data_IF_385388035719
#
_entry.id   IF_385388035719
#
_cell.length_a   1.000
_cell.length_b   1.000
_cell.length_c   1.000
_cell.angle_alpha   90.00
_cell.angle_beta   90.00
_cell.angle_gamma   90.00
#
_symmetry.space_group_name_H-M   'P 1'
#
loop_
_entity.id
_entity.type
_entity.pdbx_description
1 polymer ?
#
# COMPACT_ATOMS: atom_id res chain seq x y z
N UNK A 1 7.47 -15.44 4.74
CA UNK A 1 7.33 -14.05 3.55
C UNK A 1 7.86 -14.86 2.29
N UNK A 2 7.47 -15.03 0.98
CA UNK A 2 7.84 -15.06 0.15
C UNK A 2 8.13 -13.88 -0.55
N UNK A 3 9.11 -12.89 -0.73
CA UNK A 3 9.38 -11.77 -1.43
C UNK A 3 8.70 -11.90 -3.43
N UNK A 4 9.39 -13.03 -3.39
CA UNK A 4 9.16 -13.58 -5.40
C UNK A 4 7.61 -13.82 -5.37
N UNK A 5 6.91 -13.94 -5.13
CA UNK A 5 5.62 -14.40 -4.62
C UNK A 5 4.78 -12.94 -4.63
N UNK A 6 5.23 -12.06 -3.76
CA UNK A 6 4.67 -10.63 -3.47
C UNK A 6 4.77 -9.74 -4.88
N UNK A 7 6.12 -10.15 -5.66
CA UNK A 7 6.57 -9.61 -6.22
C UNK A 7 5.67 -9.95 -8.09
N UNK A 8 5.32 -11.38 -8.05
CA UNK A 8 4.33 -11.34 -8.95
C UNK A 8 2.52 -10.94 -8.92
N UNK A 9 2.10 -10.45 -7.57
CA UNK A 9 0.98 -9.81 -6.89
C UNK A 9 1.01 -8.29 -7.77
N UNK A 10 2.02 -7.32 -7.75
CA UNK A 10 2.75 -6.35 -8.10
C UNK A 10 2.06 -6.00 -9.43
N UNK A 11 1.29 -5.04 -10.23
CA UNK A 11 0.94 -4.59 -11.23
C UNK A 11 1.04 -2.81 -11.33
N UNK A 12 1.88 -2.61 -12.17
CA UNK A 12 2.64 -1.70 -12.87
C UNK A 12 2.04 -1.16 -13.74
N UNK A 13 1.53 0.65 -13.51
CA UNK A 13 0.55 0.99 -14.16
C UNK A 13 1.61 2.33 -15.14
N UNK A 14 1.19 2.29 -16.46
CA UNK A 14 2.35 3.25 -17.21
C UNK A 14 1.05 4.35 -17.86
N UNK A 15 1.66 5.12 -18.22
CA UNK A 15 1.22 6.52 -19.23
C UNK A 15 1.17 5.78 -20.67
N UNK A 16 0.23 7.06 -21.15
CA UNK A 16 0.39 6.98 -22.47
C UNK A 16 1.68 6.61 -23.08
N UNK A 17 3.12 7.20 -22.94
CA UNK A 17 4.19 7.03 -23.09
C UNK A 17 4.95 5.79 -22.87
N UNK A 18 4.21 4.76 -22.21
CA UNK A 18 4.63 3.63 -21.41
C UNK A 18 5.68 3.87 -20.53
N UNK A 19 5.65 5.20 -19.65
CA UNK A 19 6.39 4.88 -18.88
C UNK A 19 5.55 4.79 -17.43
N UNK A 20 6.44 3.76 -16.40
CA UNK A 20 5.83 3.45 -15.35
C UNK A 20 5.78 4.79 -14.18
N UNK A 21 4.44 5.02 -14.26
CA UNK A 21 4.13 5.99 -12.53
C UNK A 21 3.60 5.57 -11.60
N UNK A 22 2.61 4.60 -11.59
CA UNK A 22 2.54 4.10 -10.30
C UNK A 22 2.51 2.23 -10.37
N UNK A 23 1.80 1.83 -8.53
CA UNK A 23 1.93 0.72 -8.49
C UNK A 23 0.54 0.23 -8.05
N UNK A 24 -0.12 -0.56 -8.54
CA UNK A 24 -1.27 -1.42 -7.76
C UNK A 24 -0.89 -3.08 -7.49
N UNK A 25 -0.97 -2.85 -6.02
CA UNK A 25 -0.86 -3.94 -4.74
C UNK A 25 -1.96 -4.32 -4.82
N UNK A 26 -2.66 -5.65 -4.16
CA UNK A 26 -3.43 -6.54 -3.77
C UNK A 26 -3.55 -6.02 -1.97
N UNK A 27 -4.86 -5.53 -1.60
CA UNK A 27 -4.95 -5.59 -0.46
C UNK A 27 -4.26 -6.99 0.74
N UNK A 28 -4.33 -8.24 0.27
CA UNK A 28 -4.19 -8.83 0.71
C UNK A 28 -2.72 -9.28 0.60
N UNK A 29 -1.93 -8.75 -0.10
CA UNK A 29 -0.78 -8.68 -0.31
C UNK A 29 0.12 -7.83 1.21
N UNK A 30 -0.68 -6.98 0.81
CA UNK A 30 -0.57 -5.89 1.92
C UNK A 30 -0.66 -6.24 3.52
N UNK A 31 -1.65 -7.03 3.73
CA UNK A 31 -2.10 -7.93 5.00
C UNK A 31 -0.58 -8.87 5.56
N UNK A 32 -0.08 -9.32 4.45
CA UNK A 32 1.06 -10.37 4.59
C UNK A 32 2.27 -9.90 4.55
N UNK A 33 2.49 -8.89 4.43
CA UNK A 33 3.57 -7.16 4.40
C UNK A 33 3.13 -7.57 6.00
N UNK A 34 2.53 -6.50 6.33
CA UNK A 34 1.79 -5.93 7.70
C UNK A 34 2.40 -7.43 8.74
N UNK A 35 1.47 -8.91 8.37
CA UNK A 35 1.91 -9.81 9.60
C UNK A 35 3.48 -9.79 9.86
N UNK A 36 4.23 -10.01 8.70
CA UNK A 36 6.20 -10.10 8.45
C UNK A 36 5.95 -8.96 9.46
N UNK A 37 5.90 -7.46 9.46
CA UNK A 37 6.46 -6.57 10.01
C UNK A 37 5.56 -6.89 11.74
N UNK A 38 4.86 -7.01 11.74
CA UNK A 38 4.76 -7.79 13.16
C UNK A 38 5.25 -8.85 13.95
N UNK A 39 5.81 -9.61 13.50
CA UNK A 39 6.59 -10.32 13.90
C UNK A 39 7.85 -10.48 14.31
N UNK A 40 8.64 -9.44 13.86
CA UNK A 40 9.91 -8.92 13.80
C UNK A 40 10.28 -7.87 14.85
N UNK A 41 9.33 -7.19 15.63
CA UNK A 41 9.59 -6.02 16.39
C UNK A 41 9.84 -6.16 18.02
N UNK A 42 10.96 -5.92 18.55
CA UNK A 42 11.18 -5.17 19.78
C UNK A 42 10.36 -3.70 19.42
N UNK A 43 9.55 -3.24 20.53
CA UNK A 43 8.98 -1.66 20.18
C UNK A 43 9.79 -0.65 20.34
N UNK A 44 10.52 0.10 19.01
CA UNK A 44 10.65 1.45 19.27
C UNK A 44 8.92 2.25 19.20
N UNK A 45 8.66 3.28 20.00
CA UNK A 45 7.51 3.69 19.93
C UNK A 45 7.64 4.30 18.47
N UNK A 46 7.87 4.69 17.64
CA UNK A 46 7.81 5.19 16.17
C UNK A 46 6.96 4.74 15.30
N UNK A 47 7.69 3.13 15.46
CA UNK A 47 7.61 1.94 14.61
C UNK A 47 6.23 1.71 15.14
N UNK A 48 5.64 1.46 16.38
CA UNK A 48 4.13 1.14 16.59
C UNK A 48 3.28 2.03 16.27
N UNK A 49 3.11 3.11 16.02
CA UNK A 49 2.51 3.94 15.50
C UNK A 49 2.12 3.53 13.90
N UNK A 50 3.19 3.84 13.67
CA UNK A 50 2.84 3.44 11.97
C UNK A 50 2.52 2.18 11.59
N UNK A 51 2.74 1.18 12.27
CA UNK A 51 2.22 0.10 12.29
C UNK A 51 0.11 0.05 12.43
N UNK A 52 0.19 0.85 13.35
CA UNK A 52 -1.69 0.93 13.41
C UNK A 52 -1.88 1.83 12.90
N UNK A 53 -1.80 2.75 12.06
CA UNK A 53 -1.97 4.09 11.05
C UNK A 53 -2.22 3.05 9.95
N UNK A 54 -0.86 2.10 9.22
CA UNK A 54 -1.06 1.46 8.13
C UNK A 54 -2.30 0.02 8.60
N UNK A 55 -2.49 -0.22 9.19
CA UNK A 55 -3.43 -1.34 9.91
C UNK A 55 -4.85 -0.61 9.84
N UNK A 56 -5.06 0.86 10.17
CA UNK A 56 -6.32 1.54 10.21
C UNK A 56 -6.42 2.02 8.70
N UNK A 57 -5.51 1.94 7.64
CA UNK A 57 -5.50 2.25 6.48
C UNK A 57 -6.32 1.25 5.63
N UNK A 58 -5.85 -0.03 5.74
CA UNK A 58 -6.07 -1.65 5.69
C UNK A 58 -7.60 -1.39 5.41
N UNK A 59 -8.10 -1.66 6.62
CA UNK A 59 -9.39 -1.87 7.30
C UNK A 59 -10.11 -0.39 6.45
N UNK A 60 -9.92 0.60 6.39
CA UNK A 60 -10.54 1.82 5.74
C UNK A 60 -10.58 1.48 4.13
N UNK A 61 -9.85 1.45 3.61
CA UNK A 61 -9.71 0.51 2.52
C UNK A 61 -10.84 -0.64 1.74
N UNK A 62 -10.43 -1.82 2.57
CA UNK A 62 -11.84 -2.69 3.04
C UNK A 62 -13.19 -2.70 2.96
N UNK A 63 -13.54 -1.12 3.74
CA UNK A 63 -14.71 -0.40 3.63
C UNK A 63 -15.27 0.52 2.80
N UNK A 64 -14.18 0.43 1.73
CA UNK A 64 -14.46 1.73 0.46
C UNK A 64 -14.00 2.98 0.83
N UNK A 65 -13.52 3.16 2.12
CA UNK A 65 -13.54 4.61 2.42
C UNK A 65 -11.82 4.80 2.06
N UNK A 66 -11.93 5.15 0.39
CA UNK A 66 -11.11 5.23 -0.44
C UNK A 66 -11.10 7.19 -0.88
N UNK A 67 -9.99 7.27 -1.23
CA UNK A 67 -9.94 8.35 -2.65
C UNK A 67 -10.75 7.99 -3.95
N UNK A 68 -11.23 8.41 -4.86
CA UNK A 68 -11.33 7.73 -6.15
C UNK A 68 -9.87 8.69 -6.54
N UNK A 69 -8.87 7.68 -7.89
CA UNK A 69 -7.67 8.09 -8.26
C UNK A 69 -7.49 9.38 -8.96
N UNK A 70 -8.79 9.90 -9.40
CA UNK A 70 -9.30 11.38 -9.92
C UNK A 70 -8.89 12.58 -8.98
N UNK A 71 -9.50 12.44 -7.93
CA UNK A 71 -9.76 13.27 -6.50
C UNK A 71 -7.98 13.26 -6.53
N UNK A 72 -7.70 12.11 -6.22
CA UNK A 72 -6.40 12.41 -5.64
C UNK A 72 -5.42 13.02 -6.69
N UNK A 73 -5.21 13.95 -8.10
CA UNK A 73 -4.75 14.61 -9.19
C UNK A 73 -5.29 16.24 -8.86
N UNK A 74 -6.48 15.90 -8.21
CA UNK A 74 -7.01 17.49 -7.96
C UNK A 74 -6.65 18.55 -7.45
N UNK A 75 -5.70 19.38 -7.91
CA UNK A 75 -4.87 20.31 -6.85
C UNK A 75 -3.65 20.24 -7.13
N UNK A 76 -2.98 19.29 -8.28
CA UNK A 76 -1.73 18.72 -8.46
C UNK A 76 -1.44 19.45 -9.84
N UNK A 77 -2.08 20.05 -10.59
CA UNK A 77 -2.41 20.58 -11.96
C UNK A 77 -1.74 22.32 -11.39
N UNK A 78 -0.87 22.32 -11.96
CA UNK A 78 0.15 23.94 -12.05
C UNK A 78 -0.75 24.57 -13.53
#
# INVERSE_FOLDING_TARGET
MNLEHIQQQVRYLTNQEGKTTDVLIPLDTWETILQALTAETHPIDSKAELIADFKQSLIDAKQGKTFPLEELWEGIEE
#
